data_IF_754533949399
#
_entry.id   IF_754533949399
#
_cell.length_a   1.000
_cell.length_b   1.000
_cell.length_c   1.000
_cell.angle_alpha   90.00
_cell.angle_beta   90.00
_cell.angle_gamma   90.00
#
_symmetry.space_group_name_H-M   'P 1'
#
loop_
_entity.id
_entity.type
_entity.pdbx_description
1 polymer ?
#
# COMPACT_ATOMS: atom_id res chain seq x y z
N UNK A 1 -65.71 7.41 -19.20
CA UNK A 1 -64.47 7.40 -18.19
C UNK A 1 -63.07 7.52 -18.90
N UNK A 2 -62.37 8.54 -18.69
CA UNK A 2 -60.76 8.34 -19.17
C UNK A 2 -59.78 8.61 -17.76
N UNK A 3 -58.83 7.53 -17.91
CA UNK A 3 -58.17 8.03 -17.18
C UNK A 3 -56.70 7.67 -17.53
N UNK A 4 -55.97 8.05 -17.43
CA UNK A 4 -54.71 8.98 -18.29
C UNK A 4 -53.19 7.53 -18.04
N UNK A 5 -52.85 8.18 -19.27
CA UNK A 5 -51.18 7.65 -19.45
C UNK A 5 -50.46 8.30 -19.23
N UNK A 6 -49.76 7.98 -17.70
CA UNK A 6 -49.29 8.73 -16.83
C UNK A 6 -47.07 8.29 -17.77
N UNK A 7 -46.63 9.53 -18.06
CA UNK A 7 -45.32 9.51 -18.97
C UNK A 7 -44.34 8.99 -18.18
N UNK A 8 -43.27 7.80 -18.65
CA UNK A 8 -42.07 7.72 -18.70
C UNK A 8 -41.56 9.63 -18.72
N UNK A 9 -40.85 10.01 -17.99
CA UNK A 9 -40.14 11.13 -18.63
C UNK A 9 -38.64 10.78 -18.71
N UNK A 10 -38.39 10.44 -20.04
CA UNK A 10 -37.26 10.79 -20.90
C UNK A 10 -35.81 11.40 -20.60
N UNK A 11 -35.94 12.00 -19.57
CA UNK A 11 -34.47 13.21 -19.25
C UNK A 11 -33.66 12.27 -18.13
N UNK A 12 -33.58 10.80 -17.82
CA UNK A 12 -32.43 10.68 -17.52
C UNK A 12 -31.12 10.08 -17.90
N UNK A 13 -31.18 10.00 -19.27
CA UNK A 13 -30.18 9.50 -19.78
C UNK A 13 -29.12 10.63 -20.05
N UNK A 14 -29.69 11.68 -20.66
CA UNK A 14 -28.77 13.32 -20.82
C UNK A 14 -27.54 13.14 -19.79
N UNK A 15 -28.30 13.36 -18.27
CA UNK A 15 -27.23 13.52 -17.25
C UNK A 15 -26.17 12.39 -16.98
N UNK A 16 -26.58 10.85 -18.06
CA UNK A 16 -25.60 10.13 -17.87
C UNK A 16 -24.59 10.33 -18.59
N UNK A 17 -24.99 10.73 -20.01
CA UNK A 17 -24.01 11.14 -20.61
C UNK A 17 -22.49 11.88 -20.54
N UNK A 18 -23.37 13.20 -20.05
CA UNK A 18 -22.55 14.49 -19.08
C UNK A 18 -21.60 14.51 -18.25
N UNK A 19 -22.36 13.21 -17.15
CA UNK A 19 -21.02 12.45 -16.32
C UNK A 19 -20.30 11.95 -16.54
N UNK A 20 -20.85 10.78 -17.78
CA UNK A 20 -19.58 9.79 -18.53
C UNK A 20 -18.59 10.66 -19.25
N UNK A 21 -18.84 11.78 -19.88
CA UNK A 21 -17.98 12.64 -20.46
C UNK A 21 -17.15 13.69 -19.47
N UNK A 22 -17.36 14.28 -18.09
CA UNK A 22 -16.91 14.82 -17.37
C UNK A 22 -15.54 13.76 -16.78
N UNK A 23 -16.14 12.60 -16.72
CA UNK A 23 -15.49 11.63 -16.26
C UNK A 23 -13.80 11.07 -16.94
N UNK A 24 -14.16 11.36 -18.03
CA UNK A 24 -13.62 10.48 -19.51
C UNK A 24 -12.49 11.90 -19.52
N UNK A 25 -13.16 13.13 -19.39
CA UNK A 25 -12.02 14.42 -19.77
C UNK A 25 -11.67 14.23 -18.17
N UNK A 26 -11.78 13.79 -17.10
CA UNK A 26 -11.02 14.07 -16.20
C UNK A 26 -9.77 13.09 -15.91
N UNK A 27 -10.41 11.98 -16.69
CA UNK A 27 -9.18 10.62 -16.58
C UNK A 27 -8.21 11.16 -17.78
N UNK A 28 -8.65 11.75 -18.79
CA UNK A 28 -7.48 12.43 -19.84
C UNK A 28 -6.52 13.35 -19.17
N UNK A 29 -7.01 14.57 -18.16
CA UNK A 29 -6.50 15.38 -17.75
C UNK A 29 -5.07 14.97 -17.06
N UNK A 30 -5.61 13.50 -15.90
CA UNK A 30 -5.12 13.49 -15.08
C UNK A 30 -3.84 12.31 -15.95
N UNK A 31 -3.71 11.50 -17.12
CA UNK A 31 -3.11 11.08 -18.04
C UNK A 31 -1.86 12.02 -18.39
N UNK A 32 -2.50 13.06 -19.08
CA UNK A 32 -1.23 14.20 -19.45
C UNK A 32 -0.73 14.68 -18.39
N UNK A 33 -1.32 14.59 -17.28
CA UNK A 33 -0.60 15.45 -15.60
C UNK A 33 0.62 14.23 -15.74
N UNK A 34 0.19 13.54 -15.42
CA UNK A 34 1.01 11.88 -15.45
C UNK A 34 2.63 11.95 -16.45
N UNK A 35 1.91 11.86 -17.43
CA UNK A 35 3.02 11.92 -18.94
C UNK A 35 3.87 13.53 -18.44
N UNK A 36 3.17 14.55 -18.43
CA UNK A 36 3.98 15.68 -18.02
C UNK A 36 4.96 15.58 -16.88
N UNK A 37 4.76 15.11 -16.44
CA UNK A 37 5.41 14.65 -14.57
C UNK A 37 6.38 13.84 -14.84
N UNK A 38 6.52 13.05 -16.03
CA UNK A 38 7.39 11.73 -16.02
C UNK A 38 8.07 11.80 -17.83
N UNK A 39 7.44 12.24 -18.73
CA UNK A 39 8.09 12.45 -20.03
C UNK A 39 9.28 13.39 -20.09
N UNK A 40 9.77 14.18 -19.29
CA UNK A 40 10.85 14.89 -19.21
C UNK A 40 12.35 14.22 -18.90
N UNK A 41 12.50 12.69 -18.73
CA UNK A 41 13.73 12.28 -18.61
C UNK A 41 14.55 11.30 -19.85
N UNK A 42 14.32 11.43 -21.04
CA UNK A 42 15.18 11.04 -22.04
C UNK A 42 16.17 11.96 -22.31
N UNK A 43 17.38 12.05 -21.35
CA UNK A 43 18.46 13.05 -21.03
C UNK A 43 19.46 13.05 -20.07
N UNK A 44 20.21 12.11 -20.35
CA UNK A 44 21.26 11.60 -19.29
C UNK A 44 22.02 13.05 -18.55
N UNK A 45 21.69 13.31 -17.45
CA UNK A 45 22.02 14.22 -16.24
C UNK A 45 22.52 13.76 -15.09
N UNK A 46 23.89 13.74 -15.12
CA UNK A 46 24.86 12.99 -13.59
C UNK A 46 24.07 14.31 -13.03
N UNK A 47 22.88 14.55 -12.67
CA UNK A 47 22.49 15.77 -11.39
C UNK A 47 22.85 15.14 -10.06
N UNK A 48 23.44 15.59 -9.48
CA UNK A 48 23.57 15.24 -7.77
C UNK A 48 22.54 15.48 -6.98
N UNK A 49 21.66 14.13 -7.12
CA UNK A 49 20.43 14.93 -6.28
C UNK A 49 20.87 14.59 -4.69
N UNK A 50 20.81 15.53 -4.17
CA UNK A 50 20.89 16.21 -3.10
C UNK A 50 18.97 15.64 -2.62
N UNK A 51 18.49 14.44 -2.14
CA UNK A 51 17.92 14.04 -2.08
C UNK A 51 17.23 14.34 -0.81
N UNK A 52 16.45 15.30 -0.41
CA UNK A 52 15.95 15.54 0.85
C UNK A 52 14.54 14.57 0.45
N UNK A 53 14.68 13.89 1.69
CA UNK A 53 13.66 12.66 1.53
C UNK A 53 12.59 13.16 2.26
N UNK A 54 11.91 14.63 2.33
CA UNK A 54 10.89 14.91 2.51
C UNK A 54 9.36 14.70 1.61
N UNK A 55 9.43 13.25 2.08
CA UNK A 55 8.26 12.45 1.24
C UNK A 55 6.95 13.41 2.39
N UNK A 56 6.51 14.20 1.52
CA UNK A 56 5.24 15.04 1.42
C UNK A 56 4.35 14.30 2.00
N UNK A 57 4.06 14.07 2.88
CA UNK A 57 2.70 13.22 3.63
C UNK A 57 2.07 14.12 3.00
N UNK A 58 1.70 15.12 3.03
CA UNK A 58 0.20 16.21 2.97
C UNK A 58 -0.10 16.27 1.68
N UNK A 59 0.99 15.61 0.70
CA UNK A 59 0.69 15.82 -0.58
C UNK A 59 0.23 14.11 -0.95
N UNK A 60 0.66 13.36 -0.20
CA UNK A 60 0.12 11.60 -0.11
C UNK A 60 -1.22 11.64 0.17
N UNK A 61 -2.03 12.16 1.57
CA UNK A 61 -3.31 12.25 2.00
C UNK A 61 -4.16 12.05 1.02
N UNK A 62 -4.48 13.65 0.12
CA UNK A 62 -5.36 13.56 -0.87
C UNK A 62 -5.81 12.46 -2.21
N UNK A 63 -3.90 11.93 -2.45
CA UNK A 63 -3.73 11.00 -3.29
C UNK A 63 -4.90 9.97 -2.88
N UNK A 64 -3.95 9.70 -1.45
CA UNK A 64 -5.09 8.24 -1.18
C UNK A 64 -6.35 8.22 -0.64
N UNK A 65 -7.33 9.61 -0.57
CA UNK A 65 -8.48 9.73 -0.06
C UNK A 65 -9.26 9.67 -1.46
N UNK A 66 -8.51 9.98 -2.89
CA UNK A 66 -9.24 10.14 -3.95
C UNK A 66 -9.01 8.51 -4.62
N UNK A 67 -8.33 7.58 -4.22
CA UNK A 67 -7.96 6.12 -4.68
C UNK A 67 -8.86 5.87 -3.91
N UNK A 68 -9.25 5.91 -2.56
CA UNK A 68 -9.74 5.63 -1.70
C UNK A 68 -11.45 5.90 -2.18
N UNK A 69 -12.06 7.09 -2.54
CA UNK A 69 -13.49 7.57 -3.13
C UNK A 69 -14.03 6.75 -4.40
N UNK A 70 -12.80 7.12 -5.25
CA UNK A 70 -13.05 5.52 -6.57
C UNK A 70 -12.95 4.41 -5.96
N UNK A 71 -12.22 3.39 -5.45
CA UNK A 71 -12.48 2.07 -5.32
C UNK A 71 -13.87 1.71 -3.96
N UNK A 72 -13.74 2.81 -3.25
CA UNK A 72 -15.17 2.69 -2.31
C UNK A 72 -16.61 2.74 -3.04
N UNK A 73 -16.58 3.90 -4.05
CA UNK A 73 -17.48 3.45 -4.90
C UNK A 73 -18.29 2.42 -5.88
N UNK A 74 -16.79 1.96 -6.07
CA UNK A 74 -17.17 0.49 -7.18
C UNK A 74 -18.08 -0.84 -6.45
N UNK A 75 -18.19 -1.45 -6.71
CA UNK A 75 -18.35 -2.58 -6.33
C UNK A 75 -17.34 -3.95 -6.11
N UNK A 76 -17.13 -4.83 -5.49
CA UNK A 76 -16.04 -5.18 -4.83
C UNK A 76 -15.60 -6.16 -5.80
N UNK A 77 -16.03 -6.40 -6.90
CA UNK A 77 -15.88 -7.37 -7.87
C UNK A 77 -15.19 -6.66 -8.64
N UNK A 78 -15.90 -5.58 -8.81
CA UNK A 78 -15.07 -4.39 -9.99
C UNK A 78 -13.71 -4.02 -9.46
N UNK A 79 -13.72 -3.49 -8.74
CA UNK A 79 -12.54 -2.90 -7.65
C UNK A 79 -11.45 -4.58 -7.91
N UNK A 80 -11.93 -5.46 -7.59
CA UNK A 80 -10.77 -6.73 -7.56
C UNK A 80 -9.92 -6.96 -8.85
N UNK A 81 -11.29 -6.78 -10.05
CA UNK A 81 -10.97 -6.95 -11.97
C UNK A 81 -10.01 -6.11 -11.57
N UNK A 82 -10.14 -4.44 -11.65
CA UNK A 82 -9.74 -3.46 -11.61
C UNK A 82 -8.00 -3.11 -10.90
N UNK A 83 -7.93 -3.99 -9.96
CA UNK A 83 -6.73 -4.04 -9.28
C UNK A 83 -5.98 -5.25 -9.83
N UNK A 84 -6.79 -6.64 -10.47
CA UNK A 84 -5.79 -7.85 -10.69
C UNK A 84 -5.53 -6.90 -12.69
N UNK A 85 -6.47 -6.53 -13.42
CA UNK A 85 -5.89 -6.09 -14.38
C UNK A 85 -4.76 -5.39 -13.94
N UNK A 86 -4.70 -4.37 -13.51
CA UNK A 86 -3.18 -3.55 -12.81
C UNK A 86 -2.10 -4.27 -12.68
N UNK A 87 -2.22 -5.01 -11.73
CA UNK A 87 -1.46 -5.73 -10.72
C UNK A 87 -0.84 -6.58 -12.29
N UNK A 88 -1.49 -6.88 -13.27
CA UNK A 88 -1.08 -8.14 -14.37
C UNK A 88 -0.41 -7.08 -15.21
N UNK A 89 -0.20 -5.93 -15.22
CA UNK A 89 0.35 -4.86 -16.20
C UNK A 89 1.80 -4.40 -15.18
N UNK A 90 1.58 -4.79 -13.64
CA UNK A 90 2.92 -4.71 -13.09
C UNK A 90 3.68 -5.98 -13.05
N UNK A 91 5.22 -5.11 -12.35
CA UNK A 91 6.39 -6.09 -12.46
C UNK A 91 5.90 -7.19 -11.17
N UNK A 92 4.75 -6.96 -10.26
CA UNK A 92 4.32 -7.76 -9.22
C UNK A 92 2.58 -8.35 -9.96
N UNK A 93 2.91 -8.85 -11.05
CA UNK A 93 2.19 -9.92 -11.88
C UNK A 93 2.85 -11.40 -11.29
N UNK A 94 3.47 -12.06 -10.89
CA UNK A 94 4.27 -13.08 -10.52
C UNK A 94 3.86 -13.45 -8.99
N UNK A 95 3.96 -12.09 -8.59
CA UNK A 95 3.01 -12.37 -7.04
C UNK A 95 1.64 -12.57 -6.82
N UNK A 96 0.65 -11.97 -7.78
CA UNK A 96 -0.55 -11.85 -7.63
C UNK A 96 -1.32 -13.27 -8.13
N UNK A 97 -0.15 -13.90 -8.65
CA UNK A 97 -0.51 -15.06 -9.43
C UNK A 97 -0.25 -16.39 -8.90
N UNK A 98 0.53 -16.36 -7.93
CA UNK A 98 1.28 -17.20 -7.00
C UNK A 98 0.27 -17.01 -5.67
N UNK A 99 -0.44 -15.94 -5.20
CA UNK A 99 -0.60 -15.76 -3.85
C UNK A 99 -2.35 -14.80 -4.37
N UNK A 100 -3.79 -15.25 -4.99
CA UNK A 100 -4.57 -14.69 -5.60
C UNK A 100 -5.08 -13.84 -4.32
N UNK A 101 -4.78 -14.44 -2.93
CA UNK A 101 -5.52 -13.73 -1.89
C UNK A 101 -4.89 -12.18 -1.47
N UNK A 102 -3.85 -12.00 -2.20
CA UNK A 102 -2.92 -10.85 -2.06
C UNK A 102 -3.93 -9.37 -3.24
N UNK A 103 -4.47 -9.76 -3.57
CA UNK A 103 -5.50 -9.15 -4.83
C UNK A 103 -6.76 -8.95 -4.00
N UNK A 104 -7.31 -9.71 -2.82
CA UNK A 104 -8.24 -9.69 -2.06
C UNK A 104 -8.09 -8.50 -1.16
N UNK A 105 -6.64 -8.83 -0.82
CA UNK A 105 -5.66 -7.77 0.74
C UNK A 105 -5.71 -6.43 0.06
N UNK A 106 -5.43 -6.09 -1.10
CA UNK A 106 -5.05 -4.61 -1.36
C UNK A 106 -6.41 -4.21 -2.05
N UNK A 107 -7.61 -5.48 -2.74
CA UNK A 107 -8.38 -4.74 -2.79
C UNK A 107 -9.79 -4.20 -1.66
N UNK A 108 -9.53 -4.77 -0.29
CA UNK A 108 -9.89 -4.50 1.34
C UNK A 108 -9.32 -3.29 1.32
N UNK A 109 -7.72 -3.08 1.75
CA UNK A 109 -6.81 -1.93 1.38
C UNK A 109 -7.17 -1.03 0.76
N UNK A 110 -7.67 -0.57 -0.57
CA UNK A 110 -7.74 0.09 -1.06
C UNK A 110 -8.83 0.78 -1.05
N UNK A 111 -10.29 -0.17 -0.67
CA UNK A 111 -11.43 0.25 -0.06
C UNK A 111 -12.02 0.57 0.95
N UNK A 112 -10.96 0.37 2.42
CA UNK A 112 -10.74 0.65 3.48
C UNK A 112 -10.03 2.34 3.97
N UNK A 113 -11.25 3.15 4.25
CA UNK A 113 -10.75 4.74 4.53
C UNK A 113 -9.71 5.07 5.40
N UNK A 114 -9.58 4.09 6.02
CA UNK A 114 -8.72 4.31 7.34
C UNK A 114 -7.27 3.90 7.21
N UNK A 115 -7.48 2.55 6.58
CA UNK A 115 -6.17 1.36 6.46
C UNK A 115 -4.93 2.26 5.66
N UNK A 116 -5.23 2.46 4.39
CA UNK A 116 -4.13 3.44 3.77
C UNK A 116 -3.58 4.66 4.70
N UNK A 117 -4.56 5.83 5.18
CA UNK A 117 -4.47 6.67 6.12
C UNK A 117 -3.82 6.60 7.09
N UNK A 118 -4.08 5.53 8.08
CA UNK A 118 -3.62 4.98 8.97
C UNK A 118 -2.12 4.55 8.98
N UNK A 119 -1.87 4.07 7.93
CA UNK A 119 -0.34 4.15 7.53
C UNK A 119 0.57 5.02 6.70
N UNK A 120 -0.11 6.09 6.35
CA UNK A 120 0.36 7.20 6.38
C UNK A 120 0.69 7.60 7.48
N UNK A 121 -0.09 7.83 8.32
CA UNK A 121 0.29 8.48 9.56
C UNK A 121 1.21 8.00 10.47
N UNK A 122 1.98 6.90 10.17
CA UNK A 122 3.26 6.22 10.80
C UNK A 122 4.29 7.47 10.38
N UNK A 123 4.19 8.09 9.21
CA UNK A 123 5.68 9.12 8.25
C UNK A 123 5.11 10.14 9.13
N UNK A 124 4.20 10.67 9.92
CA UNK A 124 3.67 11.98 10.45
C UNK A 124 4.93 12.23 11.63
N UNK A 125 4.74 11.18 12.37
CA UNK A 125 5.71 11.22 13.86
C UNK A 125 7.59 11.13 13.62
N UNK A 126 7.69 11.87 13.05
CA UNK A 126 9.29 12.45 12.91
C UNK A 126 10.03 11.72 14.35
N UNK A 127 9.35 11.72 15.46
CA UNK A 127 10.40 11.46 17.00
C UNK A 127 10.25 10.33 16.86
N UNK A 128 9.15 9.15 16.35
CA UNK A 128 8.46 7.65 17.02
C UNK A 128 9.64 7.18 15.27
N UNK A 129 9.21 7.56 14.52
CA UNK A 129 10.17 6.96 12.97
C UNK A 129 11.85 7.35 13.40
N UNK A 130 12.02 8.16 13.91
CA UNK A 130 13.13 8.38 14.55
C UNK A 130 14.07 7.16 15.89
N UNK A 131 13.31 7.24 17.04
CA UNK A 131 13.41 6.13 17.68
C UNK A 131 13.24 4.64 17.07
N UNK A 132 12.77 4.47 16.20
CA UNK A 132 12.09 3.06 14.94
C UNK A 132 13.61 2.90 14.88
N UNK A 133 13.76 4.01 13.91
CA UNK A 133 15.14 4.01 13.13
C UNK A 133 16.54 3.80 14.23
N UNK A 134 16.43 3.98 15.03
CA UNK A 134 17.30 3.57 15.71
C UNK A 134 17.22 2.23 16.62
N UNK A 135 16.03 1.59 17.05
CA UNK A 135 15.86 0.60 17.17
C UNK A 135 16.29 -0.82 16.00
N UNK A 136 15.77 -0.14 15.24
CA UNK A 136 16.36 -1.16 14.12
C UNK A 136 17.51 -1.19 13.81
N UNK A 137 18.54 -0.19 13.78
CA UNK A 137 20.17 -0.23 14.07
C UNK A 137 20.37 -0.99 15.46
N UNK A 138 19.87 -0.65 16.34
CA UNK A 138 20.27 -1.44 17.34
C UNK A 138 20.00 -3.03 16.97
N UNK A 139 19.05 -3.33 16.59
CA UNK A 139 18.91 -4.88 16.11
C UNK A 139 20.12 -5.62 14.89
N UNK A 140 20.51 -4.77 14.24
CA UNK A 140 21.42 -5.28 13.25
C UNK A 140 22.84 -5.20 14.52
N UNK A 141 23.11 -4.14 14.95
CA UNK A 141 24.19 -4.34 15.79
C UNK A 141 23.95 -6.11 16.99
N UNK A 142 22.88 -6.48 17.16
CA UNK A 142 22.87 -7.28 18.55
C UNK A 142 22.86 -8.50 17.41
N UNK A 143 22.00 -8.13 16.25
CA UNK A 143 22.68 -9.54 15.68
C UNK A 143 24.03 -9.77 14.81
N UNK A 144 24.70 -8.54 15.00
CA UNK A 144 26.24 -8.77 14.73
C UNK A 144 26.91 -9.46 16.11
N UNK A 145 26.67 -8.90 17.10
CA UNK A 145 26.92 -9.63 18.22
C UNK A 145 26.63 -11.24 18.43
N UNK A 146 25.65 -11.57 18.27
CA UNK A 146 25.19 -12.42 18.69
C UNK A 146 25.48 -13.63 17.54
N UNK A 147 25.94 -12.82 16.48
CA UNK A 147 26.45 -13.92 14.72
C UNK A 147 28.07 -14.02 15.85
N UNK A 148 29.14 -13.06 16.34
CA UNK A 148 30.42 -13.24 16.47
C UNK A 148 30.38 -14.21 17.87
N UNK A 149 29.42 -14.35 18.72
CA UNK A 149 29.33 -14.93 20.42
C UNK A 149 28.79 -16.37 19.73
N UNK A 150 28.01 -16.67 18.80
CA UNK A 150 27.86 -17.82 18.13
C UNK A 150 29.25 -18.50 17.97
N UNK A 151 29.71 -19.54 18.97
CA UNK A 151 31.02 -20.56 18.58
C UNK A 151 30.66 -21.10 17.82
N UNK A 152 31.71 -21.86 17.17
CA UNK A 152 31.84 -22.93 16.10
C UNK A 152 31.62 -24.55 16.12
N UNK A 153 31.41 -24.61 17.83
CA UNK A 153 31.05 -26.09 18.33
C UNK A 153 29.55 -26.50 18.44
N UNK A 154 29.56 -27.58 17.73
CA UNK A 154 28.11 -28.15 17.68
C UNK A 154 28.40 -28.97 16.23
N UNK A 155 27.33 -30.05 16.30
CA UNK A 155 26.85 -31.23 14.69
C UNK A 155 26.13 -30.35 13.78
N UNK A 156 26.14 -30.03 12.72
CA UNK A 156 25.27 -29.59 11.65
C UNK A 156 23.98 -29.61 12.05
N UNK A 157 23.09 -30.03 12.49
CA UNK A 157 22.22 -29.79 13.15
C UNK A 157 22.15 -29.11 14.36
N UNK A 158 22.72 -28.64 15.29
CA UNK A 158 22.57 -27.59 16.48
C UNK A 158 22.79 -26.23 15.61
N UNK A 159 24.02 -26.34 14.94
CA UNK A 159 23.77 -25.08 13.86
C UNK A 159 23.22 -24.77 13.33
N UNK A 160 22.08 -25.37 12.86
CA UNK A 160 21.06 -24.64 11.65
C UNK A 160 20.11 -24.17 12.73
N UNK A 161 19.48 -25.47 13.91
CA UNK A 161 18.83 -24.77 15.40
C UNK A 161 19.53 -23.34 15.16
N UNK A 162 20.22 -22.99 16.15
CA UNK A 162 21.30 -21.89 16.42
C UNK A 162 20.87 -20.86 15.43
N UNK A 163 21.01 -20.92 14.11
CA UNK A 163 21.20 -19.90 13.05
C UNK A 163 19.85 -19.72 13.00
N UNK A 164 18.78 -20.55 12.64
CA UNK A 164 17.41 -20.53 12.60
C UNK A 164 16.60 -19.47 14.10
N UNK A 165 16.83 -20.05 15.04
CA UNK A 165 16.44 -19.39 16.64
C UNK A 165 16.98 -17.91 16.64
N UNK A 166 18.18 -18.10 16.17
CA UNK A 166 18.77 -16.52 15.81
C UNK A 166 18.40 -15.27 15.06
N UNK A 167 18.08 -15.90 13.81
CA UNK A 167 17.10 -14.97 12.61
C UNK A 167 15.22 -15.03 13.25
N UNK A 168 14.91 -15.70 13.52
CA UNK A 168 13.62 -16.14 14.21
C UNK A 168 13.88 -14.70 15.43
N UNK A 169 14.18 -15.19 16.77
CA UNK A 169 14.24 -13.74 17.23
C UNK A 169 14.81 -12.65 16.98
N UNK A 170 15.84 -12.22 16.30
CA UNK A 170 15.85 -10.98 15.43
C UNK A 170 14.77 -9.89 14.59
N UNK A 171 14.33 -11.19 13.92
CA UNK A 171 12.78 -10.98 12.95
C UNK A 171 11.90 -10.58 13.74
N UNK A 172 11.57 -11.75 14.75
CA UNK A 172 10.44 -11.31 15.83
C UNK A 172 10.33 -10.30 16.89
N UNK A 173 12.02 -9.87 17.36
CA UNK A 173 12.43 -8.43 17.77
C UNK A 173 12.01 -7.39 16.85
N UNK A 174 12.19 -7.65 15.76
CA UNK A 174 12.13 -6.34 14.71
C UNK A 174 10.23 -6.20 14.58
N UNK A 175 9.44 -6.90 14.01
CA UNK A 175 8.33 -7.18 14.62
C UNK A 175 7.40 -6.71 15.76
N UNK A 176 7.98 -7.03 16.96
CA UNK A 176 7.64 -6.68 18.14
C UNK A 176 7.89 -5.08 17.93
N UNK A 177 8.90 -4.71 17.75
CA UNK A 177 9.34 -3.04 17.68
C UNK A 177 8.53 -2.45 16.99
N UNK A 178 8.13 -2.96 15.78
CA UNK A 178 7.30 -2.40 14.54
C UNK A 178 6.05 -2.07 15.33
N UNK A 179 5.71 -3.41 16.27
CA UNK A 179 4.29 -3.47 16.67
C UNK A 179 4.22 -2.17 17.65
N UNK A 180 5.38 -2.19 18.52
CA UNK A 180 5.32 -1.23 20.03
C UNK A 180 5.38 0.83 19.35
N UNK A 181 5.63 0.62 18.62
CA UNK A 181 5.78 1.81 17.64
C UNK A 181 4.44 2.62 17.11
N UNK A 182 4.36 1.55 16.08
CA UNK A 182 3.08 1.79 15.18
C UNK A 182 1.75 0.91 14.87
N UNK A 183 1.83 0.39 16.23
CA UNK A 183 0.05 -1.12 17.13
C UNK A 183 -1.02 -0.21 16.36
N UNK A 184 -1.15 0.85 16.51
CA UNK A 184 -2.31 1.54 16.50
C UNK A 184 -2.48 2.08 15.02
N UNK A 185 -1.58 2.60 14.35
CA UNK A 185 -1.90 2.96 12.90
C UNK A 185 -1.84 1.67 12.09
N UNK A 186 -1.39 0.55 12.67
CA UNK A 186 -0.93 -0.91 11.68
C UNK A 186 -2.09 -1.50 12.22
N UNK A 187 -3.19 -1.65 13.04
CA UNK A 187 -3.91 -1.93 13.75
C UNK A 187 -5.33 -2.14 12.23
N UNK A 188 -5.69 -0.85 11.97
CA UNK A 188 -6.74 -1.46 10.61
C UNK A 188 -6.52 -2.09 9.20
N UNK A 189 -4.96 -2.53 9.09
CA UNK A 189 -4.25 -2.95 8.24
C UNK A 189 -4.21 -4.31 8.32
N UNK A 190 -4.25 -5.11 9.96
CA UNK A 190 -3.75 -5.71 10.55
C UNK A 190 -5.68 -6.43 10.58
N UNK A 191 -6.64 -6.08 10.97
CA UNK A 191 -8.21 -6.64 10.91
C UNK A 191 -8.21 -6.71 9.40
N UNK A 192 -7.86 -6.17 8.40
CA UNK A 192 -8.34 -6.66 6.76
C UNK A 192 -7.34 -7.90 6.32
N UNK A 193 -6.14 -7.92 7.26
CA UNK A 193 -5.35 -9.41 6.77
C UNK A 193 -6.00 -10.35 7.44
N UNK A 194 -6.73 -10.31 8.62
CA UNK A 194 -7.50 -11.22 9.67
C UNK A 194 -8.42 -11.64 8.65
N UNK A 195 -9.75 -10.57 8.24
CA UNK A 195 -10.77 -10.65 6.79
C UNK A 195 -10.16 -12.08 5.83
N UNK A 196 -9.05 -11.41 5.04
CA UNK A 196 -8.39 -12.09 4.32
C UNK A 196 -8.19 -13.40 4.05
N UNK A 197 -6.90 -13.73 5.52
CA UNK A 197 -6.21 -14.78 5.57
C UNK A 197 -5.98 -15.71 6.42
N UNK A 198 -6.95 -15.69 7.31
CA UNK A 198 -7.90 -16.14 8.54
C UNK A 198 -9.03 -16.61 8.70
#
# INVERSE_FOLDING_TARGET
>A
MSFAQDGYTDDSDDNLEESLHDFREQNQKLVEQIQKTHGGAAGGSKGNLNIKPEMDVKKLRPIVKQLNSVYSRMSYESSRAQIQENISKSPAKGMAKAFPKTVDFITHLLRDNQALLSLLDMFKDKQKLLYFLLANIFTIILGFVLARRASKEGSLFSRLFKWMFRKCFIYGLRIFILIFFFGSELAPTFNIVKEVFL
#
